data_IF_290342264699
#
_entry.id   IF_290342264699
#
_cell.length_a   1.000
_cell.length_b   1.000
_cell.length_c   1.000
_cell.angle_alpha   90.00
_cell.angle_beta   90.00
_cell.angle_gamma   90.00
#
_symmetry.space_group_name_H-M   'P 1'
#
loop_
_entity.id
_entity.type
_entity.pdbx_description
1 polymer ?
#
# COMPACT_ATOMS: atom_id res chain seq x y z
N UNK A 1 0.77 -60.16 -38.39
CA UNK A 1 1.51 -58.37 -38.15
C UNK A 1 0.69 -57.57 -36.87
N UNK A 2 1.10 -57.93 -35.77
CA UNK A 2 0.09 -57.52 -34.56
C UNK A 2 1.07 -55.79 -34.21
N UNK A 3 0.33 -55.12 -34.91
CA UNK A 3 0.39 -53.77 -34.82
C UNK A 3 1.04 -53.26 -32.77
N UNK A 4 1.92 -53.28 -32.30
CA UNK A 4 1.82 -52.93 -30.82
C UNK A 4 1.34 -51.49 -30.62
N UNK A 5 0.54 -51.10 -29.83
CA UNK A 5 0.06 -49.45 -29.57
C UNK A 5 1.20 -49.19 -28.57
N UNK A 6 1.53 -48.41 -28.62
CA UNK A 6 2.73 -47.75 -27.50
C UNK A 6 1.51 -46.52 -27.01
N UNK A 7 1.03 -46.27 -25.83
CA UNK A 7 0.54 -45.49 -25.05
C UNK A 7 1.48 -44.65 -24.21
N UNK A 8 2.22 -43.60 -24.70
CA UNK A 8 2.87 -42.82 -23.83
C UNK A 8 1.41 -42.06 -22.61
N UNK A 9 2.02 -42.45 -21.69
CA UNK A 9 1.82 -41.69 -20.72
C UNK A 9 2.33 -40.91 -20.12
N UNK A 10 1.61 -39.41 -20.43
CA UNK A 10 2.29 -38.07 -20.12
C UNK A 10 2.06 -37.86 -18.75
N UNK A 11 2.74 -37.68 -17.92
CA UNK A 11 2.50 -37.64 -16.23
C UNK A 11 2.80 -35.76 -16.60
N UNK A 12 1.96 -35.37 -16.31
CA UNK A 12 1.85 -34.08 -16.17
C UNK A 12 2.13 -33.46 -14.85
N UNK A 13 3.93 -33.39 -14.55
CA UNK A 13 4.13 -32.80 -13.05
C UNK A 13 3.62 -31.61 -12.72
N UNK A 14 2.65 -31.05 -12.38
CA UNK A 14 1.66 -30.41 -10.99
C UNK A 14 3.22 -30.31 -9.97
N UNK A 15 3.76 -28.92 -10.39
CA UNK A 15 4.21 -28.45 -9.16
C UNK A 15 3.36 -28.36 -8.00
N UNK A 16 3.60 -29.77 -6.88
CA UNK A 16 2.87 -29.76 -5.59
C UNK A 16 3.35 -28.12 -5.19
N UNK A 17 2.51 -26.79 -5.02
CA UNK A 17 2.91 -25.74 -3.82
C UNK A 17 3.12 -26.67 -2.42
N UNK A 18 4.64 -26.85 -2.76
CA UNK A 18 4.89 -27.33 -1.30
C UNK A 18 3.74 -26.34 0.47
N UNK A 19 3.04 -26.67 0.89
CA UNK A 19 2.71 -26.27 1.89
C UNK A 19 3.97 -25.74 2.92
N UNK A 20 4.03 -24.53 3.66
CA UNK A 20 5.24 -24.26 5.14
C UNK A 20 4.81 -25.58 5.62
N UNK A 21 6.31 -25.82 6.13
CA UNK A 21 6.56 -26.66 7.30
C UNK A 21 7.23 -26.27 8.42
N UNK A 22 6.09 -25.85 9.76
CA UNK A 22 6.18 -25.51 10.64
C UNK A 22 7.07 -25.91 11.42
N UNK A 23 7.43 -27.09 11.53
CA UNK A 23 8.54 -27.96 12.42
C UNK A 23 9.67 -27.50 11.95
N UNK A 24 10.04 -27.45 10.39
CA UNK A 24 11.31 -26.82 9.76
C UNK A 24 11.56 -25.32 10.65
N UNK A 25 10.55 -24.65 10.13
CA UNK A 25 10.84 -22.86 10.59
C UNK A 25 10.52 -22.71 11.69
N UNK A 26 10.72 -23.69 12.86
CA UNK A 26 10.53 -23.52 14.62
C UNK A 26 12.52 -24.11 14.74
N UNK A 27 12.81 -25.05 13.57
CA UNK A 27 14.24 -25.23 13.54
C UNK A 27 15.21 -24.31 13.31
N UNK A 28 14.71 -23.75 12.25
CA UNK A 28 15.32 -21.85 12.02
C UNK A 28 15.18 -21.15 12.82
N UNK A 29 14.26 -21.16 13.68
CA UNK A 29 13.97 -19.63 14.65
C UNK A 29 13.43 -18.86 14.64
N UNK A 30 13.92 -18.19 13.27
CA UNK A 30 13.42 -16.62 12.72
C UNK A 30 12.72 -16.50 11.56
N UNK A 31 11.87 -15.86 11.03
CA UNK A 31 11.58 -15.08 10.37
C UNK A 31 11.94 -13.67 9.92
N UNK A 32 13.16 -12.70 9.36
CA UNK A 32 13.18 -11.63 9.35
C UNK A 32 12.54 -10.84 7.86
N UNK A 33 11.87 -10.32 8.87
CA UNK A 33 10.90 -9.14 7.26
C UNK A 33 11.36 -7.99 7.33
N UNK A 34 12.05 -7.43 6.57
CA UNK A 34 12.04 -6.17 5.59
C UNK A 34 11.00 -5.24 4.76
N UNK A 35 10.51 -4.31 5.51
CA UNK A 35 9.30 -3.30 5.21
C UNK A 35 9.07 -1.42 5.20
N UNK A 36 8.52 -1.36 4.57
CA UNK A 36 8.61 0.09 4.95
C UNK A 36 7.00 0.47 5.08
N UNK A 37 6.28 -0.44 5.70
CA UNK A 37 5.13 -0.56 6.47
C UNK A 37 5.27 0.03 7.95
N UNK A 38 4.84 0.94 8.61
CA UNK A 38 4.93 0.93 9.94
C UNK A 38 4.13 0.46 11.06
N UNK A 39 4.05 0.26 12.38
CA UNK A 39 3.70 0.12 13.41
C UNK A 39 2.83 -1.26 13.44
N UNK A 40 4.21 -2.30 12.89
CA UNK A 40 3.61 -4.30 12.52
C UNK A 40 3.75 -4.87 14.00
N UNK A 41 4.52 -4.25 14.75
CA UNK A 41 5.47 -5.06 15.85
C UNK A 41 3.91 -5.75 16.47
N UNK A 42 2.77 -5.41 16.56
CA UNK A 42 1.49 -5.84 17.15
C UNK A 42 1.91 -7.25 16.22
N UNK A 43 1.58 -7.08 15.17
CA UNK A 43 2.07 -8.50 13.94
C UNK A 43 3.17 -9.33 13.84
N UNK A 44 3.47 -8.72 14.26
CA UNK A 44 5.26 -9.47 14.54
C UNK A 44 5.23 -10.28 16.18
N UNK A 45 4.54 -9.86 16.85
CA UNK A 45 4.24 -10.37 18.60
C UNK A 45 3.23 -11.58 18.33
N UNK A 46 2.35 -11.07 17.59
CA UNK A 46 1.64 -12.17 17.60
C UNK A 46 1.61 -13.33 16.53
N UNK A 47 2.53 -13.40 15.05
CA UNK A 47 3.20 -14.09 14.63
C UNK A 47 3.94 -14.90 15.47
N UNK A 48 4.70 -14.49 16.48
CA UNK A 48 5.94 -15.31 16.98
C UNK A 48 5.55 -16.19 18.32
N UNK A 49 4.74 -16.02 18.69
CA UNK A 49 3.08 -16.12 19.75
C UNK A 49 2.98 -17.22 18.87
N UNK A 50 2.40 -17.04 17.97
CA UNK A 50 0.94 -18.09 17.44
C UNK A 50 2.13 -19.53 16.70
N UNK A 51 3.21 -19.23 16.24
CA UNK A 51 3.96 -19.69 15.44
C UNK A 51 5.62 -19.88 15.91
N UNK A 52 5.52 -19.90 17.07
CA UNK A 52 7.09 -20.11 18.03
C UNK A 52 8.01 -20.15 17.08
N UNK A 53 8.20 -18.82 16.24
CA UNK A 53 9.34 -18.77 15.12
C UNK A 53 9.36 -16.59 15.64
N UNK A 54 10.66 -16.51 16.32
CA UNK A 54 10.85 -15.42 16.13
C UNK A 54 10.39 -14.20 14.92
N UNK A 55 9.64 -13.65 14.67
CA UNK A 55 9.72 -12.65 13.84
C UNK A 55 10.52 -11.32 14.69
N UNK A 56 11.16 -11.16 13.30
CA UNK A 56 12.53 -9.99 13.17
C UNK A 56 11.89 -8.97 12.18
N UNK A 57 11.85 -7.18 12.83
CA UNK A 57 10.88 -6.33 11.73
C UNK A 57 12.21 -5.54 11.09
N UNK A 58 12.70 -5.39 10.14
CA UNK A 58 13.32 -4.51 9.84
C UNK A 58 12.65 -3.36 9.14
N UNK A 59 12.68 -2.29 9.31
CA UNK A 59 12.04 -0.84 8.66
C UNK A 59 12.75 -0.52 7.52
N UNK A 60 13.10 -0.33 6.31
CA UNK A 60 13.43 0.71 5.48
C UNK A 60 12.47 1.83 4.59
N UNK A 61 12.87 2.90 5.19
CA UNK A 61 11.80 3.97 4.14
C UNK A 61 12.14 3.30 2.51
N UNK A 62 10.94 3.85 2.34
CA UNK A 62 10.49 3.50 0.18
C UNK A 62 11.73 4.21 -0.51
N UNK A 63 12.31 5.15 0.03
CA UNK A 63 13.45 5.90 -0.66
C UNK A 63 14.48 5.27 -0.64
N UNK A 64 14.88 4.57 0.26
CA UNK A 64 16.36 3.72 0.55
C UNK A 64 15.97 2.01 -0.04
N UNK A 65 14.43 1.67 -0.22
CA UNK A 65 14.40 0.35 -0.20
C UNK A 65 15.35 -0.49 -1.21
N UNK A 66 14.41 0.04 -2.51
CA UNK A 66 15.06 -0.61 -3.53
C UNK A 66 16.78 -0.54 -3.43
N UNK A 67 17.42 1.03 -3.40
CA UNK A 67 19.22 0.34 -3.14
C UNK A 67 19.12 -0.35 -2.12
N UNK A 68 19.25 -0.42 -0.85
CA UNK A 68 19.21 -1.05 0.32
C UNK A 68 19.32 -2.76 0.01
N UNK A 69 17.93 -2.85 -0.54
CA UNK A 69 18.05 -4.40 -0.73
C UNK A 69 18.54 -4.71 -1.61
N UNK A 70 18.70 -4.22 -2.83
CA UNK A 70 20.10 -4.65 -4.03
C UNK A 70 21.21 -4.75 -3.45
N UNK A 71 21.73 -3.81 -3.11
CA UNK A 71 23.11 -3.82 -2.19
C UNK A 71 23.06 -4.77 -1.81
N UNK A 72 22.39 -5.17 -0.56
CA UNK A 72 22.52 -6.53 0.34
C UNK A 72 22.99 -7.62 -0.56
N UNK A 73 21.66 -7.61 -1.53
CA UNK A 73 21.37 -9.10 -1.99
C UNK A 73 22.71 -9.70 -3.16
N UNK A 74 23.24 -8.09 -3.75
CA UNK A 74 24.29 -8.77 -4.85
C UNK A 74 25.51 -8.85 -3.87
N UNK A 75 25.57 -8.31 -3.05
CA UNK A 75 26.73 -8.92 -1.99
C UNK A 75 27.03 -9.97 -1.03
N UNK A 76 25.87 -10.47 -1.42
CA UNK A 76 25.53 -11.92 -0.71
C UNK A 76 24.93 -11.90 0.46
N UNK A 77 24.92 -10.38 1.55
CA UNK A 77 24.53 -10.44 2.94
C UNK A 77 22.57 -10.22 2.95
N UNK A 78 22.12 -9.97 2.11
CA UNK A 78 20.60 -9.80 2.20
C UNK A 78 20.03 -11.24 3.27
N UNK A 79 19.69 -10.67 4.60
CA UNK A 79 19.14 -10.84 5.55
C UNK A 79 17.84 -11.15 5.55
N UNK A 80 17.01 -10.02 4.98
CA UNK A 80 15.54 -10.35 4.18
C UNK A 80 15.32 -11.46 3.97
N UNK A 81 14.21 -12.56 5.18
CA UNK A 81 13.46 -13.31 4.38
C UNK A 81 12.14 -13.35 3.76
N UNK A 82 11.52 -12.44 4.06
CA UNK A 82 10.52 -12.13 3.47
C UNK A 82 10.77 -9.87 3.27
N UNK A 83 10.15 -9.79 2.19
CA UNK A 83 10.07 -8.01 1.28
C UNK A 83 8.65 -7.80 1.38
N UNK A 84 8.48 -6.49 2.17
CA UNK A 84 7.22 -5.83 1.59
C UNK A 84 7.29 -4.29 1.23
N UNK A 85 6.94 -4.10 0.37
CA UNK A 85 7.09 -2.80 -0.19
C UNK A 85 5.63 -2.58 -1.12
N UNK A 86 5.90 -0.99 -1.62
CA UNK A 86 5.00 -0.81 -2.94
C UNK A 86 5.18 -1.87 -3.90
N UNK A 87 4.31 -1.63 -4.72
CA UNK A 87 4.37 -2.51 -5.88
C UNK A 87 6.09 -2.76 -6.79
N UNK A 88 5.84 -1.82 -7.52
CA UNK A 88 6.75 -1.39 -8.66
C UNK A 88 8.54 -1.64 -7.89
N UNK A 89 8.33 -1.39 -6.98
CA UNK A 89 9.99 -1.65 -6.15
C UNK A 89 9.70 -3.30 -5.79
N UNK A 90 9.10 -3.94 -5.80
CA UNK A 90 8.95 -5.34 -5.71
C UNK A 90 8.97 -5.98 -6.95
N UNK A 91 8.54 -5.51 -8.47
CA UNK A 91 8.42 -5.97 -9.42
C UNK A 91 10.04 -5.12 -9.73
N UNK A 92 10.67 -4.82 -9.51
CA UNK A 92 12.06 -4.29 -9.91
C UNK A 92 12.99 -5.13 -9.53
N UNK A 93 12.80 -6.00 -8.15
CA UNK A 93 13.72 -6.76 -7.41
C UNK A 93 13.21 -8.07 -8.04
N UNK A 94 12.11 -8.49 -8.28
CA UNK A 94 11.52 -9.89 -9.37
C UNK A 94 12.48 -9.55 -10.39
N UNK A 95 12.49 -8.71 -11.20
CA UNK A 95 13.38 -8.67 -12.36
C UNK A 95 14.45 -8.66 -12.57
N UNK A 96 14.87 -8.35 -11.17
CA UNK A 96 16.52 -8.47 -10.65
C UNK A 96 16.78 -10.43 -10.36
N UNK A 97 16.19 -10.72 -9.71
CA UNK A 97 16.04 -11.99 -9.40
C UNK A 97 16.30 -12.50 -8.38
N UNK A 98 16.01 -11.40 -7.17
CA UNK A 98 16.05 -11.02 -5.98
C UNK A 98 14.61 -12.12 -5.06
N UNK A 99 13.72 -12.19 -5.74
CA UNK A 99 12.16 -12.62 -5.29
C UNK A 99 12.12 -13.98 -5.84
N UNK A 100 11.83 -15.10 -4.82
CA UNK A 100 11.24 -16.37 -5.16
C UNK A 100 9.72 -16.87 -5.09
N UNK A 101 9.26 -17.64 -5.57
CA UNK A 101 8.42 -18.13 -6.22
C UNK A 101 7.34 -18.79 -5.18
N UNK A 102 6.27 -18.24 -4.54
CA UNK A 102 5.42 -18.99 -3.79
C UNK A 102 4.29 -18.42 -3.71
N UNK A 103 3.70 -19.44 -3.45
CA UNK A 103 1.89 -19.51 -3.49
C UNK A 103 1.40 -19.66 -2.16
N UNK A 104 1.19 -18.58 -1.51
CA UNK A 104 0.41 -19.01 -0.04
C UNK A 104 -0.95 -19.73 -0.31
N UNK A 105 -1.06 -20.81 0.28
CA UNK A 105 -2.50 -20.82 0.50
C UNK A 105 -3.36 -19.81 1.10
N UNK A 106 -3.20 -19.16 2.21
CA UNK A 106 -3.85 -18.13 2.70
C UNK A 106 -4.43 -16.80 1.77
N UNK A 107 -3.54 -17.15 0.58
CA UNK A 107 -3.74 -16.00 -0.28
C UNK A 107 -5.60 -16.80 -1.17
N UNK A 108 -5.58 -17.83 -1.03
CA UNK A 108 -6.52 -18.65 -1.74
C UNK A 108 -8.51 -17.15 -2.24
N UNK A 109 -8.51 -16.52 -0.92
CA UNK A 109 -9.62 -16.02 -1.28
C UNK A 109 -9.66 -14.24 -1.83
N UNK A 110 -8.20 -14.08 -2.35
CA UNK A 110 -8.12 -12.82 -2.31
C UNK A 110 -8.38 -12.36 -3.79
N UNK A 111 -8.92 -11.32 -4.49
CA UNK A 111 -8.90 -11.15 -5.49
C UNK A 111 -7.60 -11.77 -6.70
N UNK A 112 -8.02 -12.07 -7.51
CA UNK A 112 -7.15 -12.17 -8.88
C UNK A 112 -6.55 -11.86 -9.33
N UNK A 113 -6.59 -10.36 -9.45
CA UNK A 113 -5.91 -8.98 -9.88
C UNK A 113 -4.62 -9.07 -8.71
N UNK A 114 -4.65 -9.11 -7.48
CA UNK A 114 -4.12 -9.22 -6.28
C UNK A 114 -2.73 -10.06 -6.23
N UNK A 115 -2.55 -11.03 -7.16
CA UNK A 115 -1.89 -11.74 -7.55
C UNK A 115 -0.75 -11.68 -8.72
N UNK A 116 0.44 -11.41 -8.50
CA UNK A 116 1.57 -10.97 -9.74
C UNK A 116 2.08 -12.52 -9.96
N UNK A 117 1.83 -13.59 -10.73
CA UNK A 117 2.15 -14.92 -10.79
C UNK A 117 2.35 -15.29 -9.36
N UNK A 118 3.35 -15.99 -9.61
CA UNK A 118 3.50 -16.82 -7.78
C UNK A 118 4.57 -16.35 -7.12
N UNK A 119 5.15 -15.23 -7.59
CA UNK A 119 6.38 -14.29 -6.80
C UNK A 119 6.03 -13.39 -5.92
N UNK A 120 5.02 -12.14 -6.03
CA UNK A 120 4.28 -11.12 -5.62
C UNK A 120 2.92 -11.43 -4.95
N UNK A 121 2.70 -11.27 -4.02
CA UNK A 121 1.21 -11.47 -3.65
C UNK A 121 1.10 -9.84 -3.21
N UNK A 122 -0.08 -8.98 -3.03
CA UNK A 122 -0.65 -7.41 -3.31
C UNK A 122 -1.60 -8.35 -1.95
N UNK A 123 -1.28 -7.35 -1.01
CA UNK A 123 -2.02 -8.04 0.44
C UNK A 123 -3.37 -6.85 0.87
N UNK A 124 -2.86 -5.08 0.62
CA UNK A 124 -3.72 -4.17 0.43
C UNK A 124 -3.34 -3.06 -0.33
N UNK A 125 -3.59 -1.41 -0.09
CA UNK A 125 -4.22 -0.94 -0.80
C UNK A 125 -3.76 0.43 0.00
N UNK A 126 -2.62 1.05 -0.25
CA UNK A 126 -2.42 2.74 0.75
C UNK A 126 -2.97 3.78 -0.26
N UNK A 127 -4.11 4.14 0.06
CA UNK A 127 -5.47 4.48 -0.35
C UNK A 127 -5.19 6.35 0.14
N UNK A 128 -5.87 7.03 -0.57
CA UNK A 128 -5.70 8.57 -0.59
C UNK A 128 -6.84 8.91 -0.16
N UNK A 129 -7.48 10.09 0.64
CA UNK A 129 -8.50 10.53 0.93
C UNK A 129 -8.39 11.93 1.09
N UNK A 130 -9.73 12.54 1.15
CA UNK A 130 -9.60 13.95 1.92
C UNK A 130 -10.19 13.00 3.44
N UNK A 131 -9.20 14.31 5.02
CA UNK A 131 -9.62 13.63 6.21
C UNK A 131 -9.87 15.05 6.63
N UNK A 132 -10.76 15.55 7.06
CA UNK A 132 -11.13 16.52 8.18
C UNK A 132 -11.52 16.33 9.43
N UNK A 133 -11.22 17.55 10.08
CA UNK A 133 -11.88 17.60 11.52
C UNK A 133 -13.29 17.95 11.65
N UNK A 134 -13.46 16.95 12.97
CA UNK A 134 -15.23 16.62 12.78
C UNK A 134 -16.29 17.68 13.87
N UNK A 135 -15.29 18.20 14.72
CA UNK A 135 -15.08 19.23 15.88
C UNK A 135 -15.43 20.52 14.83
N UNK A 136 -15.27 20.67 14.06
CA UNK A 136 -14.99 21.85 13.29
C UNK A 136 -15.33 22.16 12.05
N UNK A 137 -15.85 21.08 11.01
CA UNK A 137 -16.13 20.74 10.12
C UNK A 137 -17.87 20.67 10.31
N UNK A 138 -18.94 21.34 9.95
CA UNK A 138 -20.22 20.85 9.72
C UNK A 138 -20.51 19.92 8.95
N UNK A 139 -21.06 18.70 9.14
CA UNK A 139 -22.08 17.36 8.56
C UNK A 139 -22.02 18.39 6.95
N UNK A 140 -23.06 19.06 6.98
CA UNK A 140 -23.50 20.20 5.39
C UNK A 140 -22.29 20.44 4.92
N UNK A 141 -21.02 20.49 5.11
CA UNK A 141 -20.25 21.38 4.84
C UNK A 141 -19.43 20.42 4.26
N UNK A 142 -19.25 18.72 4.59
CA UNK A 142 -18.31 17.85 4.38
C UNK A 142 -18.43 17.52 2.83
N UNK A 143 -16.86 17.64 2.01
CA UNK A 143 -16.57 17.65 0.61
C UNK A 143 -17.65 15.51 0.04
N UNK A 144 -18.72 15.94 -0.87
CA UNK A 144 -19.05 15.17 -1.20
C UNK A 144 -17.99 14.33 -2.57
N UNK A 145 -17.57 15.26 -3.12
CA UNK A 145 -17.09 14.44 -4.52
C UNK A 145 -15.47 15.34 -4.13
N UNK A 146 -14.60 15.17 -5.16
CA UNK A 146 -13.85 16.11 -5.26
C UNK A 146 -13.24 17.31 -5.85
N UNK A 147 -14.60 17.60 -6.82
CA UNK A 147 -14.65 18.79 -6.89
C UNK A 147 -14.92 19.82 -5.81
N UNK A 148 -15.59 19.69 -5.10
CA UNK A 148 -16.46 20.31 -3.52
C UNK A 148 -14.89 20.69 -2.87
N UNK A 149 -13.82 19.91 -2.94
CA UNK A 149 -12.46 20.46 -2.35
C UNK A 149 -12.05 22.17 -3.11
N UNK A 150 -12.24 22.23 -4.00
CA UNK A 150 -12.11 23.78 -5.10
C UNK A 150 -13.15 25.06 -4.57
N UNK A 151 -13.88 24.42 -3.72
CA UNK A 151 -15.29 25.87 -2.85
C UNK A 151 -13.69 26.33 -2.62
N UNK A 152 -14.12 28.26 -2.78
CA UNK A 152 -13.25 29.03 -2.43
C UNK A 152 -13.70 28.93 -1.10
N UNK A 153 -14.59 28.73 0.20
CA UNK A 153 -14.79 28.09 1.48
C UNK A 153 -13.38 27.38 1.79
N UNK A 154 -13.02 26.83 1.37
CA UNK A 154 -11.51 26.21 1.99
C UNK A 154 -10.43 26.54 1.70
N UNK A 155 -10.38 28.40 1.31
CA UNK A 155 -8.82 28.66 0.98
C UNK A 155 -7.78 28.96 2.17
N UNK A 156 -7.02 28.60 2.50
CA UNK A 156 -5.90 28.57 3.75
C UNK A 156 -6.11 27.09 4.52
N UNK A 157 -7.11 26.55 4.10
CA UNK A 157 -7.83 25.48 5.39
C UNK A 157 -7.43 24.25 4.83
N UNK A 158 -6.83 23.79 3.87
CA UNK A 158 -6.40 22.34 3.15
C UNK A 158 -4.90 21.83 3.55
N UNK A 159 -4.42 21.25 4.19
CA UNK A 159 -3.11 20.98 4.07
C UNK A 159 -2.82 19.57 3.20
N UNK A 160 -1.65 19.24 2.42
CA UNK A 160 -1.06 18.19 1.38
C UNK A 160 0.26 17.96 1.83
N UNK A 161 0.66 16.76 1.14
CA UNK A 161 2.14 16.72 0.68
C UNK A 161 2.39 17.62 -0.54
N UNK A 162 3.04 18.43 -0.60
CA UNK A 162 4.18 18.96 -1.88
C UNK A 162 3.61 18.24 -3.37
N UNK A 163 2.53 18.46 -4.10
CA UNK A 163 2.20 17.48 -5.50
C UNK A 163 3.60 17.99 -6.29
N UNK A 164 4.46 18.96 -6.10
CA UNK A 164 5.95 19.24 -7.24
C UNK A 164 6.51 18.34 -6.52
N UNK A 165 6.76 17.58 -5.84
CA UNK A 165 8.02 16.54 -5.31
C UNK A 165 7.53 15.40 -4.60
N UNK A 166 6.61 15.44 -3.87
CA UNK A 166 6.21 13.92 -3.43
C UNK A 166 5.29 12.99 -4.25
N UNK A 167 6.19 11.99 -4.90
CA UNK A 167 5.69 11.30 -5.81
C UNK A 167 4.37 10.50 -5.77
N UNK A 168 3.93 10.37 -4.50
CA UNK A 168 2.45 9.42 -4.21
C UNK A 168 1.28 10.45 -4.15
N UNK A 169 1.43 11.35 -3.96
CA UNK A 169 0.70 12.98 -4.36
C UNK A 169 0.70 13.33 -5.65
N UNK A 170 1.18 12.95 -6.20
CA UNK A 170 1.93 13.37 -8.30
C UNK A 170 0.95 11.63 -8.49
N UNK A 171 1.23 10.89 -7.99
CA UNK A 171 0.96 9.50 -8.72
C UNK A 171 -0.69 9.45 -8.38
N UNK A 172 -1.38 10.34 -7.26
CA UNK A 172 -2.79 9.94 -7.19
C UNK A 172 -3.42 11.40 -7.47
N UNK A 173 -2.89 12.58 -8.15
CA UNK A 173 -3.64 13.43 -8.56
C UNK A 173 -3.27 13.04 -10.16
N UNK A 174 -2.32 12.20 -10.85
CA UNK A 174 -2.45 11.62 -12.16
C UNK A 174 -3.38 10.60 -12.39
N UNK A 175 -3.60 9.60 -11.30
CA UNK A 175 -4.48 8.88 -11.02
C UNK A 175 -6.38 8.97 -11.29
N UNK A 176 -6.56 10.16 -10.51
CA UNK A 176 -7.68 10.50 -10.57
C UNK A 176 -7.97 11.01 -11.97
N UNK A 177 -7.04 11.31 -12.81
CA UNK A 177 -7.57 11.19 -14.29
C UNK A 177 -6.94 10.62 -15.41
N UNK A 178 -6.40 9.23 -15.54
CA UNK A 178 -6.62 7.87 -15.65
C UNK A 178 -7.41 6.83 -15.25
N UNK A 179 -7.65 7.19 -13.66
CA UNK A 179 -9.28 6.78 -13.20
C UNK A 179 -10.79 7.17 -14.08
N UNK A 180 -10.34 7.99 -14.68
CA UNK A 180 -12.01 9.02 -15.30
C UNK A 180 -12.57 9.39 -14.12
N UNK A 181 -12.33 9.77 -12.95
CA UNK A 181 -12.73 10.45 -12.27
C UNK A 181 -13.77 11.70 -12.42
N UNK A 182 -12.81 12.60 -13.20
CA UNK A 182 -13.47 13.47 -13.99
C UNK A 182 -13.65 13.36 -15.53
N UNK A 183 -14.55 13.70 -15.49
CA UNK A 183 -15.43 12.90 -17.44
C UNK A 183 -14.17 13.54 -18.78
N UNK A 184 -13.56 14.75 -18.44
CA UNK A 184 -12.86 15.21 -19.08
C UNK A 184 -11.27 16.13 -19.01
N UNK A 185 -10.34 16.16 -19.30
CA UNK A 185 -9.00 16.38 -19.11
C UNK A 185 -9.03 17.62 -18.45
N UNK A 186 -10.27 18.35 -19.17
CA UNK A 186 -9.97 20.08 -18.51
C UNK A 186 -11.09 20.11 -17.21
N UNK A 187 -11.48 19.36 -17.29
CA UNK A 187 -12.69 19.43 -15.81
C UNK A 187 -11.38 19.21 -14.55
N UNK A 188 -10.52 17.90 -15.00
CA UNK A 188 -9.51 17.35 -14.13
C UNK A 188 -8.26 18.54 -13.86
N UNK A 189 -8.18 19.03 -14.82
CA UNK A 189 -7.16 20.41 -14.93
C UNK A 189 -7.59 21.56 -14.51
N UNK A 190 -9.32 21.62 -14.29
CA UNK A 190 -9.99 22.62 -13.59
C UNK A 190 -10.28 22.33 -12.00
N UNK A 191 -10.28 21.33 -11.64
CA UNK A 191 -9.70 20.73 -10.56
C UNK A 191 -8.56 21.07 -9.74
N UNK A 192 -7.65 20.48 -10.56
CA UNK A 192 -6.16 20.86 -10.08
C UNK A 192 -6.19 22.31 -9.72
N UNK A 193 -6.03 23.10 -10.61
CA UNK A 193 -5.76 24.39 -10.75
C UNK A 193 -6.69 24.91 -9.54
N UNK A 194 -8.06 24.90 -8.80
CA UNK A 194 -8.87 25.20 -8.18
C UNK A 194 -8.31 24.79 -6.28
N UNK A 195 -7.93 23.80 -6.65
CA UNK A 195 -7.27 23.08 -5.52
C UNK A 195 -6.15 23.47 -5.05
N UNK A 196 -5.54 24.19 -6.44
CA UNK A 196 -4.35 25.18 -6.20
C UNK A 196 -4.68 26.93 -5.82
N UNK A 197 -5.61 27.34 -6.24
CA UNK A 197 -6.37 28.64 -5.69
C UNK A 197 -6.75 28.49 -4.24
N UNK A 198 -6.84 27.24 -4.02
CA UNK A 198 -7.08 27.20 -2.03
C UNK A 198 -6.10 27.62 -1.20
N UNK A 199 -4.97 27.66 -1.91
CA UNK A 199 -3.57 27.89 -1.48
C UNK A 199 -3.45 26.82 -0.34
N UNK A 200 -3.26 25.45 -0.16
CA UNK A 200 -2.79 24.47 0.49
C UNK A 200 -1.67 24.64 1.39
N UNK A 201 -1.99 24.22 2.55
CA UNK A 201 -0.33 24.03 3.20
C UNK A 201 0.19 23.00 2.88
N UNK A 202 2.11 22.84 2.46
CA UNK A 202 2.43 22.15 1.67
C UNK A 202 3.35 21.20 3.23
N UNK A 203 3.26 20.01 2.99
CA UNK A 203 4.05 19.24 4.04
C UNK A 203 5.12 17.91 3.06
N UNK A 204 5.86 17.39 3.89
CA UNK A 204 6.88 16.63 3.35
C UNK A 204 6.54 15.29 2.73
N UNK A 205 5.10 14.98 3.62
CA UNK A 205 4.75 13.47 2.95
C UNK A 205 3.48 13.34 4.05
N UNK A 206 2.90 12.23 3.72
CA UNK A 206 1.26 12.56 4.30
C UNK A 206 1.42 12.41 5.40
N UNK A 207 2.43 11.58 6.77
CA UNK A 207 2.58 11.52 7.88
C UNK A 207 1.84 12.66 8.65
N UNK A 208 2.96 14.24 7.84
CA UNK A 208 2.61 15.21 9.23
C UNK A 208 1.47 15.54 8.55
N UNK A 209 0.32 15.04 7.62
CA UNK A 209 -1.02 15.75 7.46
C UNK A 209 -2.42 15.86 8.63
N UNK A 210 -2.12 14.78 9.33
CA UNK A 210 -3.26 14.77 10.51
C UNK A 210 -3.28 15.99 11.50
N UNK A 211 -1.94 16.40 12.01
CA UNK A 211 -1.41 17.17 13.31
C UNK A 211 -2.08 18.44 12.74
N UNK A 212 -1.92 19.62 11.29
CA UNK A 212 -2.92 20.77 11.13
C UNK A 212 -4.31 20.64 11.45
N UNK A 213 -4.79 19.26 11.28
CA UNK A 213 -6.08 19.17 11.16
C UNK A 213 -6.99 18.86 12.49
N UNK A 214 -5.74 17.69 13.42
CA UNK A 214 -6.40 18.12 14.76
C UNK A 214 -6.03 19.23 15.56
N UNK A 215 -4.90 19.92 15.15
CA UNK A 215 -5.17 21.13 16.35
C UNK A 215 -6.33 22.57 15.33
N UNK A 216 -6.97 22.14 14.51
CA UNK A 216 -7.52 23.02 13.77
C UNK A 216 -6.98 24.21 13.30
N UNK A 217 -5.80 24.11 12.83
CA UNK A 217 -5.14 25.04 12.10
C UNK A 217 -5.64 24.68 10.66
N UNK A 218 -5.69 23.63 10.22
CA UNK A 218 -6.45 23.32 8.87
C UNK A 218 -7.76 22.33 9.32
N UNK A 219 -8.71 22.50 8.26
CA UNK A 219 -9.86 21.75 8.45
C UNK A 219 -9.72 20.77 7.55
N UNK A 220 -9.16 20.51 6.16
CA UNK A 220 -9.16 19.48 6.14
C UNK A 220 -7.42 18.75 5.44
N UNK A 221 -7.25 17.45 4.80
CA UNK A 221 -6.19 17.38 4.50
C UNK A 221 -6.73 16.45 3.50
N UNK A 222 -5.58 16.36 2.39
CA UNK A 222 -5.67 15.34 1.35
C UNK A 222 -4.25 14.53 1.88
N UNK A 223 -5.05 13.25 2.55
CA UNK A 223 -4.07 12.46 3.23
C UNK A 223 -4.41 10.95 3.42
N UNK A 224 -4.19 10.09 4.14
CA UNK A 224 -4.44 8.26 4.31
C UNK A 224 -5.55 8.15 5.63
N UNK A 225 -6.72 7.79 5.16
CA UNK A 225 -7.56 7.52 6.26
C UNK A 225 -6.90 6.42 7.09
N UNK A 226 -5.51 6.03 7.13
CA UNK A 226 -5.14 5.23 8.03
C UNK A 226 -5.03 6.04 9.74
N UNK A 227 -4.81 6.93 8.98
CA UNK A 227 -4.41 8.36 10.35
C UNK A 227 -5.55 8.34 11.17
N UNK A 228 -6.83 8.24 10.71
CA UNK A 228 -7.74 7.89 11.39
C UNK A 228 -7.59 7.18 13.05
N UNK A 229 -7.19 5.98 12.54
CA UNK A 229 -7.16 4.64 13.76
C UNK A 229 -5.62 5.03 14.79
N UNK A 230 -4.33 5.62 13.85
CA UNK A 230 -2.95 6.14 14.44
C UNK A 230 -3.25 6.80 15.59
N UNK A 231 -4.32 7.64 15.07
CA UNK A 231 -4.10 9.26 15.80
C UNK A 231 -5.66 9.11 16.79
N UNK A 232 -6.35 7.76 16.47
CA UNK A 232 -7.03 7.65 17.56
C UNK A 232 -6.57 8.42 19.29
N UNK A 233 -7.71 9.01 19.97
CA UNK A 233 -8.87 9.63 20.07
C UNK A 233 -9.17 11.07 19.25
N UNK A 234 -7.87 11.28 17.81
CA UNK A 234 -8.87 12.79 17.34
C UNK A 234 -9.52 12.56 16.79
N UNK A 235 -10.03 14.13 16.39
CA UNK A 235 -11.87 14.52 16.28
C UNK A 235 -11.38 14.29 14.33
N UNK A 236 -10.87 13.17 13.44
CA UNK A 236 -10.73 13.15 12.76
C UNK A 236 -11.81 11.70 12.13
N UNK A 237 -12.19 12.44 10.77
CA UNK A 237 -12.85 11.25 9.61
C UNK A 237 -12.50 11.79 8.17
N UNK A 238 -12.88 10.73 7.11
CA UNK A 238 -12.89 10.92 5.88
C UNK A 238 -13.92 11.82 5.32
N UNK A 239 -13.93 12.13 4.43
CA UNK A 239 -14.93 13.07 3.53
C UNK A 239 -15.25 11.84 2.64
N UNK A 240 -16.60 11.31 2.13
CA UNK A 240 -17.25 10.28 0.82
C UNK A 240 -17.19 11.14 -0.25
N UNK A 241 -15.63 10.59 -0.29
CA UNK A 241 -15.63 12.00 -2.11
C UNK A 241 -15.54 11.01 -3.61
N UNK A 242 -16.45 9.84 -3.65
CA UNK A 242 -16.93 8.65 -4.43
C UNK A 242 -15.76 7.71 -4.37
N UNK A 243 -15.20 7.25 -5.26
CA UNK A 243 -14.32 6.19 -5.91
C UNK A 243 -12.44 7.02 -5.11
N UNK A 244 -12.20 5.99 -4.31
CA UNK A 244 -10.63 6.32 -3.83
C UNK A 244 -9.29 5.57 -4.56
N UNK A 245 -8.51 6.04 -5.20
CA UNK A 245 -7.18 5.51 -5.11
C UNK A 245 -6.05 5.87 -4.44
N UNK A 246 -5.34 4.55 -4.26
CA UNK A 246 -4.00 4.13 -3.71
C UNK A 246 -3.13 3.38 -4.47
N UNK A 247 -2.08 3.32 -3.54
CA UNK A 247 -0.88 2.41 -4.30
C UNK A 247 -0.83 0.99 -3.82
N UNK A 248 -0.90 0.17 -4.79
CA UNK A 248 -0.94 -1.44 -4.03
C UNK A 248 0.27 -1.63 -3.44
N UNK A 249 0.44 -2.65 -2.30
CA UNK A 249 1.11 -3.07 -1.39
C UNK A 249 1.17 -4.19 -1.69
N UNK A 250 2.62 -4.74 -2.11
CA UNK A 250 2.70 -6.67 -1.91
C UNK A 250 4.15 -6.96 -0.97
N UNK A 251 3.92 -8.18 -1.31
CA UNK A 251 4.70 -8.99 -0.09
C UNK A 251 5.44 -10.31 -1.17
N UNK A 252 6.46 -10.54 -0.74
CA UNK A 252 7.36 -11.38 -1.39
C UNK A 252 8.49 -12.11 -0.37
N UNK A 253 8.98 -13.34 -1.22
CA UNK A 253 9.70 -13.70 -0.04
C UNK A 253 11.30 -13.91 -1.27
N UNK A 254 12.22 -13.67 -0.41
CA UNK A 254 13.57 -13.59 -1.25
C UNK A 254 14.29 -14.61 -1.55
N UNK A 255 14.62 -14.83 -2.75
CA UNK A 255 15.06 -15.80 -3.24
C UNK A 255 16.08 -16.34 -2.79
N UNK A 256 16.93 -15.96 -1.70
CA UNK A 256 18.05 -16.23 -1.57
C UNK A 256 17.98 -15.70 0.73
N UNK A 257 16.62 -16.42 0.53
CA UNK A 257 16.28 -16.59 2.24
C UNK A 257 16.88 -17.00 3.27
N UNK A 258 17.38 -16.55 4.02
CA UNK A 258 18.59 -17.65 5.27
C UNK A 258 17.89 -18.37 5.55
N UNK A 259 16.24 -18.19 5.73
CA UNK A 259 15.52 -19.02 6.41
C UNK A 259 14.13 -19.55 5.93
N UNK A 260 14.64 -20.38 4.21
CA UNK A 260 13.59 -20.38 3.58
C UNK A 260 12.33 -20.82 4.27
N UNK A 261 11.85 -21.75 5.49
CA UNK A 261 10.77 -22.20 5.50
C UNK A 261 10.32 -21.59 6.75
N UNK A 262 10.59 -20.63 7.57
CA UNK A 262 9.88 -19.68 8.41
C UNK A 262 9.58 -18.15 7.07
N UNK A 263 9.98 -18.39 6.31
CA UNK A 263 9.25 -17.17 5.41
C UNK A 263 8.39 -18.04 4.74
N UNK A 264 8.22 -19.45 4.66
CA UNK A 264 6.76 -19.60 3.89
C UNK A 264 5.81 -19.23 5.24
N UNK A 265 6.29 -19.54 6.26
CA UNK A 265 5.17 -19.77 7.88
C UNK A 265 4.99 -18.50 7.98
N UNK A 266 6.19 -17.39 7.65
CA UNK A 266 5.55 -16.17 8.06
C UNK A 266 4.50 -15.54 6.98
N UNK A 267 5.08 -15.94 5.66
CA UNK A 267 4.22 -15.55 4.76
C UNK A 267 2.57 -15.97 4.31
N UNK A 268 2.61 -17.29 4.86
CA UNK A 268 0.83 -17.81 5.42
C UNK A 268 0.32 -16.86 6.02
N UNK A 269 1.08 -16.33 7.31
CA UNK A 269 0.87 -15.98 8.29
C UNK A 269 0.29 -14.46 8.17
N UNK A 270 1.21 -13.66 7.60
CA UNK A 270 1.00 -12.57 6.67
C UNK A 270 -0.23 -12.43 6.35
N UNK A 271 -0.26 -13.58 5.44
CA UNK A 271 -1.76 -13.29 4.37
C UNK A 271 -3.02 -13.71 4.81
N UNK A 272 -3.04 -14.34 6.04
CA UNK A 272 -4.08 -14.74 7.22
C UNK A 272 -5.12 -13.50 7.13
N UNK A 273 -6.33 -14.27 7.54
CA UNK A 273 -7.78 -13.28 7.49
C UNK A 273 -7.06 -13.13 8.80
N UNK A 274 -6.47 -13.28 10.22
CA UNK A 274 -6.23 -12.69 11.50
C UNK A 274 -4.92 -11.61 11.13
N UNK A 275 -3.72 -11.84 10.18
CA UNK A 275 -3.09 -11.11 10.34
C UNK A 275 -3.75 -9.86 9.85
N UNK A 276 -4.07 -9.96 8.27
CA UNK A 276 -4.65 -9.11 7.61
C UNK A 276 -5.89 -7.92 8.64
N UNK A 277 -6.35 -8.97 9.82
CA UNK A 277 -7.63 -8.21 10.05
C UNK A 277 -6.76 -7.35 12.09
N UNK A 278 -5.59 -7.62 12.34
CA UNK A 278 -4.63 -7.01 12.62
C UNK A 278 -4.43 -5.69 12.61
N UNK A 279 -3.70 -6.33 11.30
CA UNK A 279 -3.10 -4.92 10.08
C UNK A 279 -4.00 -3.58 9.93
N UNK A 280 -5.71 -3.88 9.90
CA UNK A 280 -6.48 -3.36 9.91
C UNK A 280 -7.07 -2.63 10.98
N UNK A 281 -7.42 -3.18 11.85
CA UNK A 281 -7.76 -2.76 13.39
C UNK A 281 -6.25 -1.67 13.88
N UNK A 282 -5.31 -2.20 13.81
CA UNK A 282 -4.05 -1.52 14.48
C UNK A 282 -3.60 -0.64 13.71
N UNK A 283 -3.55 -0.83 12.36
CA UNK A 283 -2.66 -0.06 11.08
C UNK A 283 -3.32 0.86 10.88
N UNK A 284 -4.70 0.75 10.28
CA UNK A 284 -5.81 1.38 9.58
C UNK A 284 -5.49 0.64 8.20
N UNK A 285 -4.34 -0.03 8.19
CA UNK A 285 -4.16 -0.51 6.23
C UNK A 285 -5.78 -1.00 5.55
N UNK A 286 -5.62 -0.65 4.52
CA UNK A 286 -7.00 -1.04 4.12
C UNK A 286 -6.63 -2.61 2.85
N UNK A 287 -6.82 -3.31 3.82
CA UNK A 287 -6.55 -5.17 3.72
C UNK A 287 -7.37 -5.78 2.41
N UNK A 288 -6.50 -6.44 1.02
CA UNK A 288 -7.45 -6.99 0.37
C UNK A 288 -8.06 -8.61 0.77
N UNK A 289 -7.72 -8.94 2.44
CA UNK A 289 -8.09 -10.39 2.49
C UNK A 289 -9.90 -10.26 2.74
N UNK A 290 -10.81 -11.16 2.02
CA UNK A 290 -11.89 -10.59 2.29
C UNK A 290 -12.72 -10.76 3.10
N UNK A 291 -13.95 -9.81 3.41
CA UNK A 291 -14.40 -9.39 4.11
C UNK A 291 -13.38 -8.48 5.61
N UNK A 292 -12.56 -7.76 5.26
CA UNK A 292 -11.71 -7.29 6.52
C UNK A 292 -11.66 -5.86 6.16
N UNK A 293 -12.28 -4.92 7.14
CA UNK A 293 -11.60 -3.88 6.66
C UNK A 293 -11.24 -2.61 7.80
N UNK A 294 -10.40 -1.92 7.73
CA UNK A 294 -10.13 -0.89 8.92
C UNK A 294 -11.16 -0.75 9.35
N UNK A 295 -12.02 -0.60 10.68
CA UNK A 295 -12.61 0.22 11.63
C UNK A 295 -12.80 1.54 11.46
N UNK A 296 -12.68 1.74 9.95
CA UNK A 296 -13.22 3.48 9.77
C UNK A 296 -14.54 3.44 9.34
N UNK A 297 -15.46 4.26 9.72
CA UNK A 297 -17.05 4.30 9.24
C UNK A 297 -17.06 4.56 7.54
N UNK A 298 -17.96 3.70 7.46
CA UNK A 298 -17.84 3.52 5.96
C UNK A 298 -17.43 2.52 4.95
N UNK A 299 -16.03 2.79 5.60
CA UNK A 299 -14.80 2.17 4.33
C UNK A 299 -15.15 0.91 3.77
N UNK A 300 -16.08 0.00 4.58
CA UNK A 300 -16.07 -1.34 3.93
C UNK A 300 -17.11 -0.90 2.54
N UNK A 301 -17.51 -0.02 2.08
CA UNK A 301 -18.43 0.48 1.21
C UNK A 301 -18.03 1.30 0.03
N UNK A 302 -16.79 1.75 0.56
CA UNK A 302 -15.65 2.73 -0.40
C UNK A 302 -15.40 1.79 -1.53
N UNK A 303 -15.10 2.63 -2.93
CA UNK A 303 -14.46 1.60 -3.69
C UNK A 303 -13.40 2.21 -3.83
N UNK A 304 -12.29 1.45 -3.81
CA UNK A 304 -10.91 1.98 -3.89
C UNK A 304 -10.06 0.99 -4.84
N UNK A 305 -9.47 1.85 -5.83
CA UNK A 305 -8.95 1.38 -7.19
C UNK A 305 -7.27 1.75 -6.96
N UNK A 306 -6.69 0.31 -7.43
CA UNK A 306 -5.46 0.68 -7.50
C UNK A 306 -5.04 1.13 -8.88
N UNK A 307 -3.71 2.47 -8.54
CA UNK A 307 -3.33 3.36 -9.20
C UNK A 307 -2.19 2.61 -9.86
N UNK A 308 -1.35 3.11 -10.99
CA UNK A 308 -0.28 2.35 -11.67
C UNK A 308 0.72 3.57 -11.07
N UNK A 309 1.79 3.04 -10.97
CA UNK A 309 2.74 3.63 -11.08
C UNK A 309 3.48 4.75 -12.15
N UNK A 310 3.93 5.78 -11.82
CA UNK A 310 4.80 6.53 -12.52
C UNK A 310 5.95 6.31 -13.05
N UNK A 311 6.45 6.12 -13.57
CA UNK A 311 8.05 6.32 -14.26
C UNK A 311 8.59 7.57 -13.22
N UNK A 312 9.76 7.19 -12.95
CA UNK A 312 10.58 8.67 -12.60
C UNK A 312 10.71 10.06 -13.51
N UNK A 313 10.95 9.66 -14.78
CA UNK A 313 10.39 10.85 -16.10
C UNK A 313 9.07 11.14 -15.67
N UNK A 314 8.26 10.60 -15.42
CA UNK A 314 6.59 10.58 -15.53
C UNK A 314 6.16 11.94 -14.13
N UNK A 315 7.38 11.03 -13.04
CA UNK A 315 6.99 11.88 -11.36
C UNK A 315 7.61 13.13 -11.90
N UNK A 316 8.95 13.64 -12.64
CA UNK A 316 9.84 14.32 -12.85
C UNK A 316 9.03 15.73 -13.78
N UNK A 317 8.33 15.40 -14.34
CA UNK A 317 7.92 16.09 -15.75
C UNK A 317 6.53 16.27 -15.09
N UNK A 318 5.61 15.65 -14.42
CA UNK A 318 4.07 16.16 -13.79
C UNK A 318 4.43 16.84 -12.46
N UNK A 319 6.10 16.67 -11.94
CA UNK A 319 6.15 17.64 -10.35
C UNK A 319 5.95 19.29 -11.21
N UNK A 320 7.38 18.89 -12.00
CA UNK A 320 7.46 20.89 -12.94
C UNK A 320 5.84 21.19 -13.53
N UNK A 321 5.16 20.39 -14.13
CA UNK A 321 4.28 20.98 -14.07
C UNK A 321 3.44 21.41 -12.57
N UNK A 322 2.90 20.66 -11.60
CA UNK A 322 2.33 20.81 -10.55
C UNK A 322 2.84 22.22 -10.19
N UNK A 323 4.47 22.18 -10.09
CA UNK A 323 4.91 23.38 -9.29
C UNK A 323 4.54 24.44 -10.19
N UNK A 324 4.27 24.70 -11.56
CA UNK A 324 3.46 25.66 -12.02
C UNK A 324 2.77 26.39 -11.94
N UNK A 325 1.80 25.69 -11.32
CA UNK A 325 0.28 25.50 -11.12
C UNK A 325 -0.04 26.02 -9.38
N UNK A 326 0.99 24.93 -8.49
CA UNK A 326 0.37 25.49 -7.04
C UNK A 326 1.49 26.86 -6.65
N UNK A 327 2.39 26.75 -7.42
CA UNK A 327 2.94 27.43 -6.80
C UNK A 327 3.76 29.25 -7.62
N UNK A 328 2.84 28.88 -8.82
CA UNK A 328 2.68 30.43 -9.73
C UNK A 328 2.19 31.38 -8.78
N UNK A 329 3.30 32.56 -9.11
CA UNK A 329 2.95 33.65 -8.13
C UNK A 329 1.90 34.42 -8.65
#
# INVERSE_FOLDING_TARGET
MKKLAVLLWCVFWVPCAFASDLAKAKKEGTANFYANITAVEPIMEAFSTAKEVKGVYTRISTSKYLATVLTEYEAGKLEADVLQGPLPILQTLKEKGVLAAYRSPSAAGYPDWAREDDTIMQFGIEYVAPIYNTDLVKPGDVPKRYQDLTDPKWHDKIVMPDPSSHATTISWLVGLKEAKIFATDEEWMSFVKGLAANKPMFVKSFSPTPAPVESGEKLLAISMPKYIITHAPAPLAWARVGTLLGTPRGVAIAAKAPHPEAARVFMDYWLSKDAMKLLADKVGEYVLAPGVFPPIDGISEAKVLPIRELSDEEIRSWGEKFKTIFFAK
#
